data_IF_913472403511
#
_entry.id   IF_913472403511
#
_cell.length_a   1.000
_cell.length_b   1.000
_cell.length_c   1.000
_cell.angle_alpha   90.00
_cell.angle_beta   90.00
_cell.angle_gamma   90.00
#
_symmetry.space_group_name_H-M   'P 1'
#
loop_
_entity.id
_entity.type
_entity.pdbx_description
1 polymer ?
#
# COMPACT_ATOMS: atom_id res chain seq x y z
N UNK A 1 -14.89 2.69 3.08
CA UNK A 1 -14.30 4.09 2.36
C UNK A 1 -14.89 5.86 2.55
N UNK A 2 -16.35 6.15 2.10
CA UNK A 2 -17.09 7.04 3.02
C UNK A 2 -16.45 7.69 4.15
N UNK A 3 -15.63 7.47 5.01
CA UNK A 3 -15.17 7.41 6.21
C UNK A 3 -13.82 8.16 5.34
N UNK A 4 -12.21 8.23 4.69
CA UNK A 4 -11.52 8.58 4.37
C UNK A 4 -12.10 9.99 3.22
N UNK A 5 -12.95 9.80 2.34
CA UNK A 5 -13.79 11.46 1.95
C UNK A 5 -14.03 12.15 3.26
N UNK A 6 -14.69 11.61 3.69
CA UNK A 6 -15.13 12.31 5.35
C UNK A 6 -14.21 12.81 5.89
N UNK A 7 -13.21 12.46 6.43
CA UNK A 7 -12.17 12.61 7.31
C UNK A 7 -10.58 13.21 6.96
N UNK A 8 -10.41 13.10 5.94
CA UNK A 8 -9.46 13.16 5.30
C UNK A 8 -9.35 15.54 5.02
N UNK A 9 -8.22 15.72 5.48
CA UNK A 9 -8.11 17.09 5.08
C UNK A 9 -7.51 17.43 4.02
N UNK A 10 -8.02 18.88 3.34
CA UNK A 10 -7.67 19.22 2.36
C UNK A 10 -5.99 19.83 2.33
N UNK A 11 -5.24 18.87 1.16
CA UNK A 11 -3.95 19.76 1.18
C UNK A 11 -3.18 18.37 2.20
N UNK A 12 -3.71 17.47 2.18
CA UNK A 12 -2.85 16.55 3.13
C UNK A 12 -2.23 15.61 2.70
N UNK A 13 -1.46 14.90 3.09
CA UNK A 13 -0.16 13.50 2.43
C UNK A 13 -1.58 12.05 3.23
N UNK A 14 -1.88 11.29 2.74
CA UNK A 14 -2.70 10.01 2.55
C UNK A 14 -1.08 8.62 3.19
N UNK A 15 -0.96 8.47 3.79
CA UNK A 15 -0.32 7.34 3.56
C UNK A 15 -1.16 5.66 4.15
N UNK A 16 -0.86 4.89 3.00
CA UNK A 16 -2.07 3.40 3.07
C UNK A 16 -1.50 2.27 3.00
N UNK A 17 -1.33 1.38 3.73
CA UNK A 17 -0.80 0.08 4.13
C UNK A 17 -1.22 -0.45 3.16
N UNK A 18 -0.73 -1.29 2.16
CA UNK A 18 -1.40 -2.28 0.81
C UNK A 18 -1.35 -1.26 -0.41
N UNK A 19 -1.54 -2.47 -1.49
CA UNK A 19 -1.47 -1.91 -2.65
C UNK A 19 -3.26 -1.00 -2.88
N UNK A 20 -2.74 -0.05 -4.42
CA UNK A 20 -3.81 0.37 -4.79
C UNK A 20 -5.12 -0.25 -5.60
N UNK A 21 -4.25 -1.38 -5.88
CA UNK A 21 -5.65 -2.78 -6.24
C UNK A 21 -4.93 -4.16 -5.96
N UNK A 22 -5.65 -4.46 -4.98
CA UNK A 22 -5.73 -5.85 -4.48
C UNK A 22 -6.81 -6.80 -4.68
N UNK A 23 -5.61 -8.05 -5.39
CA UNK A 23 -6.10 -8.74 -6.26
C UNK A 23 -7.08 -8.57 -7.50
N UNK A 24 -8.32 -9.53 -7.31
CA UNK A 24 -8.77 -9.12 -8.89
C UNK A 24 -9.89 -8.15 -8.90
N UNK A 25 -9.79 -7.90 -7.44
CA UNK A 25 -11.06 -6.80 -6.53
C UNK A 25 -10.47 -5.40 -7.32
N UNK A 26 -11.21 -4.80 -7.95
CA UNK A 26 -11.10 -2.96 -8.04
C UNK A 26 -11.50 -2.36 -6.09
N UNK A 27 -10.04 -1.98 -5.84
CA UNK A 27 -10.50 -1.24 -4.72
C UNK A 27 -11.27 0.06 -4.86
N UNK A 28 -11.65 0.05 -3.80
CA UNK A 28 -13.14 1.07 -4.02
C UNK A 28 -12.47 2.80 -3.61
N UNK A 29 -11.27 2.41 -3.47
CA UNK A 29 -10.03 4.26 -3.42
C UNK A 29 -9.93 4.46 -4.63
N UNK A 30 -10.37 3.97 -6.11
CA UNK A 30 -10.16 3.94 -7.29
C UNK A 30 -11.13 5.36 -7.31
N UNK A 31 -12.08 4.88 -6.78
CA UNK A 31 -13.36 5.71 -6.95
C UNK A 31 -13.19 7.25 -6.29
N UNK A 32 -12.40 7.23 -5.52
CA UNK A 32 -12.17 8.41 -4.81
C UNK A 32 -10.82 9.53 -5.60
N UNK A 33 -9.77 8.67 -6.08
CA UNK A 33 -8.82 9.19 -6.56
C UNK A 33 -9.02 10.76 -7.03
N UNK A 34 -10.18 11.01 -8.14
CA UNK A 34 -10.23 12.10 -8.35
C UNK A 34 -10.92 13.09 -7.54
N UNK A 35 -11.33 12.55 -6.45
CA UNK A 35 -11.92 13.53 -5.33
C UNK A 35 -10.69 14.04 -4.50
N UNK A 36 -9.76 13.39 -4.08
CA UNK A 36 -8.58 13.52 -3.46
C UNK A 36 -7.35 14.02 -4.41
N UNK A 37 -7.73 14.34 -5.39
CA UNK A 37 -6.82 14.87 -6.68
C UNK A 37 -7.25 16.36 -6.61
N UNK A 38 -8.54 16.70 -6.37
CA UNK A 38 -9.26 17.92 -5.92
C UNK A 38 -9.18 18.65 -5.25
N UNK A 39 -9.14 18.05 -4.04
CA UNK A 39 -9.00 18.34 -2.79
C UNK A 39 -7.46 18.59 -1.92
N UNK A 40 -6.35 18.84 -3.28
CA UNK A 40 -5.09 18.58 -2.97
C UNK A 40 -4.57 17.55 -2.17
N UNK A 41 -5.05 16.15 -1.55
CA UNK A 41 -4.78 15.26 -1.01
C UNK A 41 -4.03 14.34 -1.95
N UNK A 42 -2.82 13.96 -1.38
CA UNK A 42 -1.66 13.17 -2.03
C UNK A 42 -1.76 11.91 -1.08
N UNK A 43 -2.44 11.12 -2.22
CA UNK A 43 -2.44 9.63 -1.64
C UNK A 43 -1.30 8.76 -2.08
N UNK A 44 -0.82 7.88 -0.99
CA UNK A 44 0.78 7.17 -1.31
C UNK A 44 0.64 5.58 -0.65
N UNK A 45 0.73 4.88 -1.31
CA UNK A 45 0.08 3.37 -1.15
C UNK A 45 1.71 2.48 -0.58
N UNK A 46 1.66 1.93 0.61
CA UNK A 46 3.07 1.10 0.58
C UNK A 46 2.95 -0.46 0.47
N UNK A 47 3.26 -1.34 -0.29
CA UNK A 47 3.14 -2.72 -0.29
C UNK A 47 4.37 -3.47 0.33
N UNK A 48 4.49 -3.78 1.38
CA UNK A 48 5.40 -4.61 2.02
C UNK A 48 5.81 -5.61 1.63
N UNK A 49 4.92 -6.96 1.14
CA UNK A 49 4.86 -7.72 0.29
C UNK A 49 4.28 -7.68 -1.30
N UNK A 50 5.22 -8.19 -2.22
CA UNK A 50 4.60 -8.57 -3.44
C UNK A 50 5.40 -9.15 -3.93
N UNK A 51 4.10 -10.32 -4.88
CA UNK A 51 5.27 -11.67 -5.55
C UNK A 51 4.90 -11.06 -6.96
N UNK A 52 4.51 -9.53 -7.52
CA UNK A 52 4.58 -9.40 -8.73
C UNK A 52 5.57 -9.00 -9.62
N UNK A 53 5.61 -9.16 -10.98
CA UNK A 53 6.39 -9.19 -11.69
C UNK A 53 6.22 -8.50 -12.72
N UNK A 54 5.75 -7.39 -12.31
CA UNK A 54 5.74 -6.14 -13.54
C UNK A 54 6.95 -5.40 -14.53
N UNK A 55 7.95 -4.96 -13.76
CA UNK A 55 9.32 -4.87 -14.40
C UNK A 55 10.24 -6.43 -14.82
N UNK A 56 9.99 -7.43 -14.29
CA UNK A 56 10.93 -8.27 -14.27
C UNK A 56 10.58 -9.15 -15.67
N UNK A 57 8.74 -9.59 -15.89
CA UNK A 57 8.03 -9.85 -17.37
C UNK A 57 8.44 -9.33 -18.48
N UNK A 58 8.84 -7.31 -18.12
CA UNK A 58 8.63 -7.02 -19.25
C UNK A 58 10.30 -6.31 -19.45
N UNK A 59 11.08 -7.48 -18.91
CA UNK A 59 12.69 -7.15 -19.04
C UNK A 59 13.30 -8.65 -19.14
N UNK A 60 14.15 -8.97 -20.72
CA UNK A 60 14.13 -10.13 -20.66
C UNK A 60 15.65 -10.23 -20.30
N UNK A 61 16.53 -9.51 -19.67
CA UNK A 61 17.55 -9.82 -18.87
C UNK A 61 17.31 -10.53 -17.79
N UNK A 62 16.05 -10.00 -16.49
CA UNK A 62 15.91 -10.14 -15.25
C UNK A 62 14.72 -11.20 -15.06
N UNK A 63 14.04 -11.71 -16.32
CA UNK A 63 13.22 -12.63 -15.89
C UNK A 63 14.09 -14.45 -15.69
N UNK A 64 15.49 -14.58 -16.53
CA UNK A 64 15.62 -15.95 -16.06
C UNK A 64 16.57 -15.87 -14.81
N UNK A 65 16.60 -14.58 -13.89
CA UNK A 65 17.40 -14.46 -12.42
C UNK A 65 16.81 -14.14 -11.46
N UNK A 66 15.49 -13.72 -11.70
CA UNK A 66 14.93 -13.11 -10.44
C UNK A 66 13.31 -14.00 -10.59
N UNK A 67 12.99 -14.19 -9.44
CA UNK A 67 11.53 -14.91 -9.58
C UNK A 67 10.36 -13.75 -9.23
N UNK A 68 11.03 -12.64 -8.66
CA UNK A 68 9.67 -11.40 -8.40
C UNK A 68 10.48 -9.69 -8.23
N UNK A 69 10.03 -8.96 -8.70
CA UNK A 69 10.32 -7.81 -8.72
C UNK A 69 11.20 -7.10 -7.46
N UNK A 70 10.22 -8.41 -6.21
CA UNK A 70 11.29 -7.83 -4.72
C UNK A 70 12.62 -8.13 -4.55
N UNK A 71 12.80 -9.78 -5.42
CA UNK A 71 13.82 -9.87 -5.34
C UNK A 71 14.93 -8.94 -6.19
N UNK A 72 14.78 -9.12 -7.24
CA UNK A 72 15.33 -8.23 -8.28
C UNK A 72 15.63 -6.70 -7.36
N UNK A 73 14.81 -6.01 -7.22
CA UNK A 73 15.44 -4.59 -6.80
C UNK A 73 15.61 -4.85 -5.10
N UNK A 74 15.90 -5.93 -4.68
CA UNK A 74 16.43 -5.95 -3.43
C UNK A 74 18.15 -6.87 -3.18
N UNK A 75 18.16 -7.38 -4.46
CA UNK A 75 19.48 -7.63 -4.70
C UNK A 75 20.08 -6.00 -5.46
N UNK A 76 19.89 -5.58 -6.39
CA UNK A 76 20.63 -4.40 -6.74
C UNK A 76 20.48 -3.09 -5.52
N UNK A 77 19.44 -3.01 -4.88
CA UNK A 77 19.21 -2.05 -3.81
C UNK A 77 20.36 -1.85 -2.55
N UNK A 78 20.78 -0.64 -2.46
CA UNK A 78 21.36 -0.30 -0.70
C UNK A 78 19.98 0.51 -0.03
N UNK A 79 19.98 0.27 1.28
CA UNK A 79 20.07 1.47 2.38
C UNK A 79 19.66 2.63 1.56
N UNK A 80 18.49 3.27 1.87
CA UNK A 80 18.30 4.21 1.40
C UNK A 80 18.16 4.74 -0.59
N UNK A 81 18.29 3.54 -0.85
CA UNK A 81 17.84 3.64 -2.90
C UNK A 81 16.86 3.41 -3.01
N UNK A 82 16.51 3.87 -4.19
CA UNK A 82 14.91 3.38 -4.83
C UNK A 82 15.44 3.27 -5.82
N UNK A 83 14.50 2.54 -6.88
CA UNK A 83 14.54 2.63 -8.85
C UNK A 83 14.16 3.95 -9.06
N UNK A 84 14.21 3.80 -10.32
CA UNK A 84 13.55 4.80 -11.31
C UNK A 84 12.31 4.59 -10.82
N UNK A 85 11.15 5.77 -11.39
CA UNK A 85 9.70 5.29 -11.15
C UNK A 85 9.03 4.77 -12.82
N UNK A 86 8.33 3.08 -12.09
CA UNK A 86 7.69 2.75 -13.48
C UNK A 86 6.42 3.26 -13.61
N UNK A 87 5.68 2.73 -14.47
CA UNK A 87 4.34 3.13 -14.73
C UNK A 87 3.70 1.86 -15.42
N UNK A 88 2.73 1.22 -14.45
CA UNK A 88 1.78 0.39 -14.81
C UNK A 88 0.80 0.98 -15.52
N UNK A 89 0.22 0.43 -16.94
CA UNK A 89 -1.12 0.88 -17.38
C UNK A 89 -1.80 -0.72 -17.54
N UNK A 90 -3.36 -0.22 -17.11
CA UNK A 90 -4.34 -0.96 -17.25
C UNK A 90 -4.69 -0.32 -18.47
N UNK A 91 -5.37 -1.08 -19.78
CA UNK A 91 -5.41 -0.72 -21.08
C UNK A 91 -7.59 -1.20 -21.10
N UNK A 92 -7.71 -1.46 -20.04
CA UNK A 92 -9.26 -1.82 -20.10
C UNK A 92 -9.97 -1.04 -18.89
N UNK A 93 -9.18 -0.27 -18.08
CA UNK A 93 -9.41 0.52 -16.92
C UNK A 93 -8.13 1.32 -16.67
N UNK A 94 -8.61 2.49 -17.46
CA UNK A 94 -7.28 3.71 -17.01
C UNK A 94 -7.15 4.65 -15.94
N UNK A 95 -8.34 3.67 -14.83
CA UNK A 95 -7.98 4.82 -13.65
C UNK A 95 -7.23 3.63 -12.93
N UNK A 96 -7.12 2.21 -12.74
CA UNK A 96 -6.29 1.43 -12.38
C UNK A 96 -5.17 1.55 -12.69
N UNK A 97 -4.39 2.39 -13.34
CA UNK A 97 -3.17 2.98 -14.11
C UNK A 97 -2.23 3.54 -12.45
N UNK A 98 -1.12 2.94 -12.20
CA UNK A 98 -0.47 3.05 -11.56
C UNK A 98 1.33 3.73 -11.58
N UNK A 99 2.03 4.98 -10.99
CA UNK A 99 3.24 4.60 -10.94
C UNK A 99 4.19 4.25 -9.66
N UNK A 100 4.51 3.47 -10.06
CA UNK A 100 5.46 2.60 -8.63
C UNK A 100 7.24 2.86 -9.03
N UNK A 101 7.65 2.73 -7.37
CA UNK A 101 9.04 2.14 -7.19
C UNK A 101 9.15 1.24 -6.34
N UNK A 102 10.26 0.92 -6.38
CA UNK A 102 10.86 0.11 -5.21
C UNK A 102 12.01 0.77 -4.44
N UNK A 103 11.79 0.88 -2.86
CA UNK A 103 12.51 1.61 -2.17
C UNK A 103 13.17 0.23 -0.79
N UNK A 104 14.78 0.55 -0.71
CA UNK A 104 14.74 -0.03 0.21
C UNK A 104 15.17 0.65 1.65
N UNK A 105 15.02 0.23 2.74
CA UNK A 105 15.23 0.72 3.79
C UNK A 105 16.69 0.33 4.65
N UNK A 106 16.09 -1.01 4.81
CA UNK A 106 17.35 -1.53 5.36
C UNK A 106 18.16 -2.85 5.00
N UNK A 107 19.18 -3.35 5.12
CA UNK A 107 19.78 -4.30 4.33
C UNK A 107 19.00 -5.78 4.54
N UNK A 108 18.87 -5.84 5.42
CA UNK A 108 18.02 -7.52 5.81
C UNK A 108 16.56 -7.53 5.40
N UNK A 109 16.51 -6.30 4.93
CA UNK A 109 14.79 -6.15 4.35
C UNK A 109 14.31 -5.94 2.95
N UNK A 110 12.97 -6.99 2.98
CA UNK A 110 13.19 -6.51 1.40
C UNK A 110 12.47 -5.60 1.09
N UNK A 111 12.74 -4.95 -0.12
CA UNK A 111 12.45 -3.43 -0.66
C UNK A 111 10.92 -3.12 -0.25
N UNK A 112 10.38 -2.16 -0.19
CA UNK A 112 9.00 -2.24 -0.34
C UNK A 112 8.74 -1.14 -1.87
N UNK A 113 7.40 -1.50 -2.03
CA UNK A 113 6.75 -1.15 -3.26
C UNK A 113 5.93 0.31 -2.78
N UNK A 114 6.49 1.53 -3.45
CA UNK A 114 5.72 2.61 -3.38
C UNK A 114 4.79 2.87 -4.35
N UNK A 115 3.70 3.15 -4.58
CA UNK A 115 2.44 3.04 -5.71
C UNK A 115 2.02 4.46 -5.49
N UNK A 116 1.54 5.26 -6.41
CA UNK A 116 1.15 6.48 -6.67
C UNK A 116 0.04 6.15 -7.92
N UNK A 117 -1.55 6.21 -7.39
CA UNK A 117 -2.33 6.69 -8.93
C UNK A 117 -1.44 7.16 -9.59
N UNK A 118 -1.55 7.11 -11.03
CA UNK A 118 -1.16 7.57 -11.58
C UNK A 118 -1.69 9.36 -12.13
N UNK A 119 -2.97 9.77 -11.92
CA UNK A 119 -3.20 11.06 -11.80
C UNK A 119 -2.64 11.58 -10.68
N UNK A 120 -3.08 11.14 -9.49
CA UNK A 120 -1.80 11.96 -8.21
C UNK A 120 -0.59 11.99 -8.48
N UNK A 121 0.29 10.96 -9.16
CA UNK A 121 1.40 11.13 -9.60
C UNK A 121 2.02 11.91 -10.52
N UNK A 122 0.95 12.48 -11.37
CA UNK A 122 1.34 13.46 -12.66
C UNK A 122 0.96 15.05 -12.21
N UNK A 123 -0.34 15.02 -11.17
CA UNK A 123 -0.32 16.35 -10.41
C UNK A 123 1.10 16.41 -10.14
N UNK A 124 1.72 15.92 -9.58
CA UNK A 124 2.41 16.02 -7.69
C UNK A 124 4.31 15.31 -8.40
N UNK A 125 4.19 15.54 -9.72
CA UNK A 125 5.35 14.98 -10.17
C UNK A 125 6.63 15.30 -9.46
N UNK A 126 6.75 16.96 -9.72
CA UNK A 126 7.95 16.81 -8.85
C UNK A 126 7.85 16.65 -7.34
N UNK A 127 7.09 16.68 -6.67
CA UNK A 127 7.32 16.40 -5.08
C UNK A 127 7.03 14.82 -4.64
N UNK A 128 6.71 13.96 -5.78
CA UNK A 128 6.75 12.34 -6.02
C UNK A 128 8.07 11.79 -4.77
N UNK A 129 9.84 12.48 -5.24
CA UNK A 129 10.82 12.12 -4.95
C UNK A 129 10.93 12.43 -3.67
N UNK A 130 10.51 13.85 -3.13
CA UNK A 130 10.37 14.49 -1.80
C UNK A 130 9.55 13.80 -1.12
N UNK A 131 8.60 13.42 -1.47
CA UNK A 131 7.74 12.46 -0.55
C UNK A 131 7.74 11.43 -0.15
N UNK A 132 9.03 10.41 -1.18
CA UNK A 132 9.66 9.25 -0.75
C UNK A 132 10.58 9.82 0.14
N UNK A 133 11.70 10.69 0.25
CA UNK A 133 12.24 11.07 1.09
C UNK A 133 12.10 11.22 2.24
N UNK A 134 10.76 12.02 2.27
CA UNK A 134 10.16 12.38 3.39
C UNK A 134 9.32 10.73 4.14
N UNK A 135 9.33 9.70 3.66
CA UNK A 135 8.73 8.48 3.71
C UNK A 135 9.63 7.78 4.80
N UNK A 136 10.77 7.76 3.93
CA UNK A 136 12.10 7.13 4.35
C UNK A 136 12.56 7.50 5.60
N UNK A 137 12.76 9.30 6.20
CA UNK A 137 13.00 9.70 7.06
C UNK A 137 12.08 9.51 8.41
N UNK A 138 10.83 9.50 7.99
CA UNK A 138 9.60 8.95 8.73
C UNK A 138 10.36 7.55 9.67
N UNK A 139 10.29 6.49 8.48
CA UNK A 139 10.71 5.32 9.40
C UNK A 139 12.31 5.78 9.90
N UNK A 140 13.52 6.32 9.22
CA UNK A 140 14.10 6.12 10.02
C UNK A 140 14.45 6.72 11.46
N UNK A 141 13.40 7.64 11.24
CA UNK A 141 13.58 8.35 12.64
C UNK A 141 12.29 7.89 13.83
N UNK A 142 11.49 7.39 13.30
CA UNK A 142 10.07 6.90 14.13
C UNK A 142 9.86 5.16 13.56
N UNK A 143 10.59 4.44 12.51
CA UNK A 143 10.47 3.39 12.88
C UNK A 143 11.30 2.10 13.83
N UNK A 144 10.52 1.08 13.98
CA UNK A 144 11.43 -0.13 14.25
C UNK A 144 12.20 -0.68 13.29
N UNK A 145 12.90 -1.11 13.60
CA UNK A 145 14.37 -1.77 13.18
C UNK A 145 14.08 -3.35 12.81
N UNK A 146 12.92 -4.08 13.46
CA UNK A 146 12.31 -5.43 13.80
C UNK A 146 11.22 -5.47 12.86
N UNK A 147 10.45 -4.31 12.85
CA UNK A 147 9.11 -4.32 12.04
C UNK A 147 9.31 -2.70 11.33
N UNK A 148 9.89 -2.60 10.65
CA UNK A 148 10.06 -1.31 9.60
C UNK A 148 9.12 -1.13 8.61
N UNK A 149 8.07 0.07 9.60
CA UNK A 149 6.73 0.34 9.06
C UNK A 149 7.21 2.09 9.54
N UNK A 150 6.32 2.35 8.69
CA UNK A 150 6.20 4.54 9.12
C UNK A 150 5.15 4.04 9.83
N UNK A 151 5.86 5.06 10.60
CA UNK A 151 5.19 5.49 11.93
C UNK A 151 3.79 5.78 11.85
N UNK A 152 3.11 6.91 10.77
CA UNK A 152 1.68 7.17 10.80
C UNK A 152 0.96 5.25 10.82
N UNK A 153 1.40 4.72 9.76
CA UNK A 153 0.88 3.50 9.29
C UNK A 153 -0.01 2.62 10.42
N UNK A 154 1.70 2.44 11.70
CA UNK A 154 1.62 1.71 12.33
C UNK A 154 1.00 2.04 13.54
N UNK A 155 0.81 3.34 14.26
CA UNK A 155 -0.02 4.06 14.77
C UNK A 155 -1.83 3.52 14.37
N UNK A 156 -2.06 3.97 13.09
CA UNK A 156 -3.60 4.04 12.48
C UNK A 156 -3.54 2.02 12.47
N UNK A 157 -2.91 1.33 12.23
CA UNK A 157 -3.04 0.10 12.39
C UNK A 157 -3.24 -0.55 14.05
N UNK A 158 -2.15 0.38 14.88
CA UNK A 158 -2.52 -0.10 16.11
C UNK A 158 -3.84 0.13 16.67
N UNK A 159 -4.19 1.20 16.62
CA UNK A 159 -5.87 1.82 17.03
C UNK A 159 -7.20 0.90 16.11
N UNK A 160 -6.93 0.60 15.09
CA UNK A 160 -7.66 -0.21 14.14
C UNK A 160 -7.63 -1.45 14.72
N UNK A 161 -6.99 -1.84 15.71
CA UNK A 161 -6.73 -3.47 16.59
C UNK A 161 -7.52 -3.02 17.60
N UNK A 162 -7.41 -2.17 18.13
CA UNK A 162 -7.55 -1.68 19.76
C UNK A 162 -9.41 -1.70 19.54
N UNK A 163 -9.60 -0.81 18.42
CA UNK A 163 -10.90 -1.27 18.32
C UNK A 163 -11.58 -2.21 17.88
N UNK A 164 -11.60 -3.17 16.73
CA UNK A 164 -11.56 -4.62 16.74
C UNK A 164 -11.78 -5.10 18.06
N UNK A 165 -10.86 -5.18 19.19
CA UNK A 165 -10.99 -5.56 20.65
C UNK A 165 -12.29 -5.14 21.72
N UNK A 166 -12.40 -3.87 21.00
CA UNK A 166 -13.58 -3.63 22.12
C UNK A 166 -14.82 -3.58 21.27
N UNK A 167 -15.29 -3.84 19.98
CA UNK A 167 -16.15 -4.58 19.03
C UNK A 167 -16.34 -5.73 19.18
N UNK A 168 -17.64 -6.21 19.61
CA UNK A 168 -17.44 -8.04 19.13
C UNK A 168 -17.53 -7.99 17.66
N UNK A 169 -17.15 -7.69 16.84
CA UNK A 169 -16.95 -8.31 15.75
C UNK A 169 -18.02 -9.69 15.09
N UNK A 170 -17.79 -9.97 16.23
CA UNK A 170 -17.99 -11.96 15.74
C UNK A 170 -19.92 -11.22 15.97
N UNK A 171 -20.39 -10.31 17.10
CA UNK A 171 -21.07 -10.08 17.41
C UNK A 171 -22.39 -9.27 16.49
N UNK A 172 -21.51 -8.21 16.18
CA UNK A 172 -22.42 -7.33 15.10
C UNK A 172 -22.49 -7.93 13.74
N UNK A 173 -21.59 -9.01 13.14
CA UNK A 173 -21.82 -9.33 11.90
C UNK A 173 -22.70 -10.33 12.05
N UNK A 174 -23.00 -11.47 13.43
CA UNK A 174 -24.06 -12.38 13.41
C UNK A 174 -25.33 -11.62 13.69
N UNK A 175 -25.47 -10.02 14.38
CA UNK A 175 -26.54 -9.48 13.80
C UNK A 175 -27.56 -8.86 12.62
N UNK A 176 -26.13 -8.41 11.82
CA UNK A 176 -26.50 -8.66 10.77
C UNK A 176 -26.50 -9.46 9.69
N UNK A 177 -26.74 -10.69 10.05
CA UNK A 177 -26.98 -11.70 9.02
C UNK A 177 -26.09 -12.53 8.51
N UNK A 178 -25.18 -11.31 8.82
CA UNK A 178 -23.53 -11.74 8.15
C UNK A 178 -22.36 -14.06 8.25
N UNK A 179 -23.09 -13.82 9.42
CA UNK A 179 -22.47 -14.97 10.06
C UNK A 179 -23.82 -16.03 10.38
N UNK A 180 -23.88 -17.26 9.67
CA UNK A 180 -24.87 -18.45 9.99
C UNK A 180 -24.23 -19.47 11.17
N UNK A 181 -24.70 -19.88 11.77
CA UNK A 181 -23.86 -20.91 13.03
C UNK A 181 -23.14 -22.11 12.25
N UNK A 182 -23.18 -22.29 11.29
CA UNK A 182 -22.97 -23.46 10.20
C UNK A 182 -21.16 -22.86 9.91
N UNK A 183 -21.23 -21.27 9.35
CA UNK A 183 -20.06 -21.37 9.24
C UNK A 183 -19.12 -21.03 10.13
N UNK A 184 -19.52 -21.02 11.44
CA UNK A 184 -18.76 -20.71 12.30
C UNK A 184 -17.72 -21.86 13.38
N UNK A 185 -18.85 -23.04 13.35
CA UNK A 185 -18.46 -24.70 14.06
C UNK A 185 -16.89 -25.13 13.33
N UNK A 186 -16.82 -24.64 12.21
CA UNK A 186 -16.08 -25.50 11.66
C UNK A 186 -15.10 -25.45 11.45
N UNK A 187 -14.85 -23.63 11.41
CA UNK A 187 -13.35 -23.02 11.04
C UNK A 187 -13.14 -22.19 12.88
N UNK A 188 -14.04 -22.03 13.38
CA UNK A 188 -13.57 -20.87 14.78
C UNK A 188 -13.71 -21.42 15.75
N UNK A 189 -14.03 -23.07 16.14
CA UNK A 189 -14.53 -23.40 17.36
C UNK A 189 -13.35 -23.98 18.49
N UNK A 190 -12.11 -23.69 18.10
CA UNK A 190 -10.56 -24.18 18.90
C UNK A 190 -10.13 -23.00 18.86
N UNK A 191 -10.05 -21.97 19.66
CA UNK A 191 -9.40 -20.60 19.97
C UNK A 191 -9.92 -20.74 21.30
#
# INVERSE_FOLDING_TARGET
MNFLSEYCVDGSILLIDGPLIAGDGYTTFIQYVDDFCRRDILSIFFVKNSNSNMVIDNNRELSPKYNSDMHWSGDILKPGQRTSFFQYVDIHNPNNSKVFCYLKFYDNVSPVRVEFPTKVFQKYRNLASKMIDLAYYLLLVQGDKKNPQLRPIAVAEKYARETIKVIDVNREMRRAGGLTKTMNEGRWGNL
#
